data_IF_808668617331
#
_entry.id   IF_808668617331
#
_cell.length_a   1.000
_cell.length_b   1.000
_cell.length_c   1.000
_cell.angle_alpha   90.00
_cell.angle_beta   90.00
_cell.angle_gamma   90.00
#
_symmetry.space_group_name_H-M   'P 1'
#
loop_
_entity.id
_entity.type
_entity.pdbx_description
1 polymer ?
#
# COMPACT_ATOMS: atom_id res chain seq x y z
N UNK A 1 -20.32 -2.85 -3.98
CA UNK A 1 -21.54 -2.00 -4.86
C UNK A 1 -22.62 -1.57 -3.83
N UNK A 2 -22.84 -0.69 -4.54
CA UNK A 2 -24.27 0.11 -3.54
C UNK A 2 -25.27 -0.23 -3.19
N UNK A 3 -26.37 -0.50 -2.50
CA UNK A 3 -27.23 -0.79 -1.96
C UNK A 3 -28.48 -0.74 -2.51
N UNK A 4 -28.15 0.48 -3.65
CA UNK A 4 -29.62 0.81 -4.84
C UNK A 4 -29.16 -0.32 -6.31
N UNK A 5 -27.92 -1.16 -6.28
CA UNK A 5 -27.16 -1.77 -7.17
C UNK A 5 -27.72 -3.37 -7.01
N UNK A 6 -29.11 -3.67 -7.96
CA UNK A 6 -28.83 -5.49 -8.16
C UNK A 6 -28.04 -6.47 -8.21
N UNK A 7 -28.02 -7.46 -7.59
CA UNK A 7 -27.13 -8.73 -8.03
C UNK A 7 -27.06 -8.92 -9.28
N UNK A 8 -28.15 -8.93 -10.10
CA UNK A 8 -28.28 -9.38 -11.29
C UNK A 8 -27.16 -8.06 -12.33
N UNK A 9 -27.03 -7.27 -11.82
CA UNK A 9 -26.88 -5.67 -12.67
C UNK A 9 -25.19 -6.05 -12.47
N UNK A 10 -24.43 -6.92 -11.09
CA UNK A 10 -23.30 -6.77 -10.50
C UNK A 10 -22.82 -8.52 -11.57
N UNK A 11 -23.19 -9.27 -11.57
CA UNK A 11 -23.23 -10.25 -12.33
C UNK A 11 -23.37 -10.24 -14.03
N UNK A 12 -23.85 -9.52 -14.57
CA UNK A 12 -23.89 -8.90 -15.94
C UNK A 12 -22.75 -7.93 -15.93
N UNK A 13 -22.03 -6.85 -15.31
CA UNK A 13 -21.19 -6.53 -15.12
C UNK A 13 -19.39 -7.52 -15.17
N UNK A 14 -19.75 -8.31 -13.71
CA UNK A 14 -18.50 -8.89 -14.19
C UNK A 14 -18.75 -10.04 -15.03
N UNK A 15 -19.47 -10.69 -16.22
CA UNK A 15 -19.43 -11.39 -17.07
C UNK A 15 -19.02 -10.59 -18.16
N UNK A 16 -19.77 -9.00 -18.49
CA UNK A 16 -19.21 -8.18 -19.02
C UNK A 16 -17.40 -7.68 -19.51
N UNK A 17 -16.83 -8.01 -18.04
CA UNK A 17 -15.40 -7.33 -17.73
C UNK A 17 -14.69 -8.59 -18.08
N UNK A 18 -15.43 -10.04 -17.79
CA UNK A 18 -14.20 -10.76 -18.27
C UNK A 18 -14.62 -11.17 -19.94
N UNK A 19 -15.37 -11.01 -20.63
CA UNK A 19 -15.94 -10.97 -21.95
C UNK A 19 -14.59 -9.93 -22.74
N UNK A 20 -14.11 -8.72 -21.83
CA UNK A 20 -13.50 -7.88 -22.14
C UNK A 20 -11.76 -8.36 -22.29
N UNK A 21 -11.51 -9.56 -21.37
CA UNK A 21 -10.23 -9.95 -20.76
C UNK A 21 -9.89 -9.28 -19.75
N UNK A 22 -10.76 -8.53 -19.15
CA UNK A 22 -10.15 -7.91 -17.32
C UNK A 22 -10.65 -9.16 -16.07
N UNK A 23 -10.44 -9.26 -15.05
CA UNK A 23 -10.88 -9.49 -13.98
C UNK A 23 -11.62 -9.02 -12.96
N UNK A 24 -12.84 -9.10 -12.87
CA UNK A 24 -13.52 -8.95 -11.72
C UNK A 24 -13.25 -9.43 -10.80
N UNK A 25 -13.43 -8.31 -9.38
CA UNK A 25 -13.52 -8.84 -8.17
C UNK A 25 -14.25 -7.84 -7.54
N UNK A 26 -15.33 -8.17 -6.93
CA UNK A 26 -16.68 -7.74 -6.01
C UNK A 26 -16.24 -7.35 -4.66
N UNK A 27 -16.36 -6.17 -4.75
CA UNK A 27 -16.30 -5.28 -3.29
C UNK A 27 -17.61 -5.26 -2.94
N UNK A 28 -17.59 -5.69 -1.71
CA UNK A 28 -19.23 -6.37 -0.80
C UNK A 28 -19.47 -4.86 0.00
N UNK A 29 -18.57 -4.28 0.19
CA UNK A 29 -19.00 -3.08 0.69
C UNK A 29 -18.86 -1.85 0.62
N UNK A 30 -19.12 -0.50 0.56
CA UNK A 30 -18.64 0.58 0.12
C UNK A 30 -17.13 1.10 1.08
N UNK A 31 -16.54 1.13 0.88
CA UNK A 31 -15.25 1.51 1.62
C UNK A 31 -14.19 2.16 1.19
N UNK A 32 -13.16 3.21 1.86
CA UNK A 32 -12.56 3.90 1.29
C UNK A 32 -10.90 2.97 0.98
N UNK A 33 -10.76 3.14 -0.30
CA UNK A 33 -9.84 2.21 -0.87
C UNK A 33 -9.85 1.14 -1.58
N UNK A 34 -11.61 0.68 -1.12
CA UNK A 34 -11.92 -0.37 -1.94
C UNK A 34 -11.02 -1.75 -1.20
N UNK A 35 -10.64 -2.64 -1.97
CA UNK A 35 -9.75 -3.46 -1.54
C UNK A 35 -8.50 -3.40 -1.85
N UNK A 36 -7.59 -2.84 -3.02
CA UNK A 36 -6.38 -2.54 -3.64
C UNK A 36 -6.28 -1.52 -3.00
N UNK A 37 -6.37 -0.20 -2.92
CA UNK A 37 -6.02 0.55 -2.60
C UNK A 37 -6.05 1.28 -0.83
N UNK A 38 -6.79 0.18 -0.29
CA UNK A 38 -6.78 0.24 0.91
C UNK A 38 -5.74 -0.69 1.59
N UNK A 39 -5.43 -1.50 0.94
CA UNK A 39 -4.34 -2.64 1.67
C UNK A 39 -2.66 -1.84 1.18
N UNK A 40 -2.98 -0.95 0.30
CA UNK A 40 -1.89 0.00 0.25
C UNK A 40 -1.77 1.79 0.70
N UNK A 41 -2.65 1.84 1.81
CA UNK A 41 -3.20 3.13 2.72
C UNK A 41 -2.30 3.10 3.45
N UNK A 42 -1.88 2.20 4.50
CA UNK A 42 -1.08 1.57 5.30
C UNK A 42 0.66 2.12 5.22
N UNK A 43 0.69 1.53 3.75
CA UNK A 43 2.60 1.71 3.08
C UNK A 43 2.45 3.41 2.66
N UNK A 44 1.41 3.93 2.08
CA UNK A 44 1.60 5.50 2.17
C UNK A 44 1.59 6.34 3.59
N UNK A 45 0.98 5.97 4.81
CA UNK A 45 1.60 6.26 5.92
C UNK A 45 2.51 6.11 6.11
N UNK A 46 3.32 5.16 6.15
CA UNK A 46 4.95 4.65 6.31
C UNK A 46 5.66 5.46 5.71
N UNK A 47 5.55 5.86 3.94
CA UNK A 47 6.14 6.76 3.24
C UNK A 47 6.44 7.95 4.02
N UNK A 48 5.23 8.53 4.07
CA UNK A 48 4.89 9.74 4.98
C UNK A 48 5.87 10.11 6.13
N UNK A 49 5.88 8.97 6.92
CA UNK A 49 6.06 9.07 8.48
C UNK A 49 7.99 9.22 8.25
N UNK A 50 8.55 8.45 7.12
CA UNK A 50 9.69 7.79 6.64
C UNK A 50 10.65 9.25 6.40
N UNK A 51 9.41 10.07 5.57
CA UNK A 51 10.00 11.85 4.78
C UNK A 51 10.30 12.13 6.15
N UNK A 52 9.03 12.27 6.81
CA UNK A 52 9.39 13.24 8.18
C UNK A 52 10.26 12.75 9.27
N UNK A 53 10.22 11.77 9.49
CA UNK A 53 11.97 11.72 10.60
C UNK A 53 13.00 11.79 9.51
N UNK A 54 13.12 11.31 8.42
CA UNK A 54 14.13 12.06 8.03
C UNK A 54 15.95 11.49 7.89
N UNK A 55 15.79 10.10 8.22
CA UNK A 55 16.69 9.41 9.07
C UNK A 55 17.69 8.27 8.12
N UNK A 56 16.50 8.06 7.33
CA UNK A 56 16.85 7.11 5.98
C UNK A 56 16.91 7.41 4.66
N UNK A 57 17.86 7.50 3.94
CA UNK A 57 17.88 7.88 2.19
C UNK A 57 16.84 6.74 1.47
N UNK A 58 15.43 7.84 1.25
CA UNK A 58 14.93 7.36 0.35
C UNK A 58 15.11 6.41 -0.88
N UNK A 59 16.43 6.98 -1.30
CA UNK A 59 17.46 5.92 -2.61
C UNK A 59 17.59 4.75 -2.06
N UNK A 60 18.00 4.80 -1.01
CA UNK A 60 18.24 3.71 -0.31
C UNK A 60 16.98 2.30 -0.05
N UNK A 61 16.08 3.15 0.55
CA UNK A 61 14.76 2.06 0.20
C UNK A 61 14.22 1.99 -0.88
N UNK A 62 14.24 2.85 -1.77
CA UNK A 62 13.56 2.33 -3.37
C UNK A 62 14.84 1.48 -3.79
N UNK A 63 16.17 1.39 -3.90
CA UNK A 63 16.92 0.74 -4.32
C UNK A 63 16.76 -0.94 -3.74
N UNK A 64 16.53 -0.92 -2.30
CA UNK A 64 16.25 -2.69 -2.27
C UNK A 64 15.06 -2.92 -2.38
N UNK A 65 14.18 -2.58 -2.56
CA UNK A 65 12.58 -2.58 -2.95
C UNK A 65 13.10 -2.84 -4.33
N UNK A 66 13.80 -2.40 -5.02
CA UNK A 66 14.20 -2.47 -6.67
C UNK A 66 14.41 -4.47 -7.07
N UNK A 67 15.57 -4.16 -5.98
CA UNK A 67 16.38 -4.97 -6.39
C UNK A 67 15.92 -6.42 -6.06
N UNK A 68 15.57 -6.22 -4.30
CA UNK A 68 14.81 -7.78 -3.54
C UNK A 68 13.47 -7.80 -3.58
N UNK A 69 12.82 -7.23 -3.79
CA UNK A 69 11.33 -7.46 -4.28
C UNK A 69 11.24 -7.02 -5.78
N UNK A 70 11.70 -6.70 -6.51
CA UNK A 70 11.84 -6.79 -8.08
C UNK A 70 10.73 -5.76 -8.78
N UNK A 71 9.98 -4.98 -7.59
CA UNK A 71 9.43 -3.68 -8.11
C UNK A 71 9.79 -3.01 -9.47
N UNK A 72 9.09 -2.48 -10.12
CA UNK A 72 10.01 -1.15 -11.02
C UNK A 72 10.03 -0.43 -10.95
N UNK A 73 9.58 0.07 -10.22
CA UNK A 73 9.55 1.68 -9.34
C UNK A 73 10.10 1.55 -7.80
N UNK A 74 10.62 1.83 -6.62
CA UNK A 74 10.50 1.77 -5.80
C UNK A 74 9.55 3.01 -4.75
N UNK A 75 8.95 2.86 -3.72
CA UNK A 75 7.85 3.20 -3.00
C UNK A 75 7.87 5.17 -3.39
N UNK A 76 8.70 5.54 -3.01
CA UNK A 76 9.07 7.00 -3.15
C UNK A 76 8.88 7.36 -4.60
N UNK A 77 9.48 6.74 -5.58
CA UNK A 77 9.70 6.97 -7.25
C UNK A 77 8.13 7.07 -7.30
N UNK A 78 7.24 5.82 -6.34
CA UNK A 78 6.44 5.89 -7.33
C UNK A 78 5.50 6.92 -6.50
N UNK A 79 5.71 7.49 -5.76
CA UNK A 79 4.77 8.67 -5.18
C UNK A 79 4.97 10.10 -5.88
N UNK A 80 6.36 9.88 -6.50
CA UNK A 80 6.49 11.25 -7.62
C UNK A 80 6.03 11.13 -8.47
N UNK A 81 5.79 9.49 -9.10
CA UNK A 81 5.62 9.20 -10.29
C UNK A 81 3.65 9.43 -10.46
N UNK A 82 3.11 9.62 -10.06
CA UNK A 82 1.98 9.47 -9.47
C UNK A 82 1.42 11.09 -9.45
N UNK A 83 2.41 11.30 -8.64
CA UNK A 83 1.91 12.84 -8.41
C UNK A 83 2.38 13.07 -6.99
N UNK A 84 2.91 13.93 -6.13
CA UNK A 84 2.39 14.44 -4.75
C UNK A 84 0.88 15.13 -4.19
N UNK A 85 0.58 15.75 -5.29
CA UNK A 85 -0.44 16.15 -5.19
C UNK A 85 -1.85 15.27 -5.16
N UNK A 86 -1.56 14.47 -5.58
CA UNK A 86 -2.43 12.62 -5.54
C UNK A 86 -2.07 11.98 -4.80
N UNK A 87 -1.24 11.71 -4.07
CA UNK A 87 -0.53 10.97 -2.71
C UNK A 87 -0.90 12.06 -1.68
N UNK A 88 -0.75 13.17 -1.44
CA UNK A 88 -1.13 13.80 -0.30
C UNK A 88 -2.55 14.12 0.19
N UNK A 89 -3.59 14.16 -1.30
CA UNK A 89 -4.83 14.23 -0.90
C UNK A 89 -5.62 12.97 -0.84
N UNK A 90 -5.02 11.77 -1.02
CA UNK A 90 -5.23 10.44 -0.72
C UNK A 90 -5.01 10.15 0.95
N UNK A 91 -3.97 10.34 1.08
CA UNK A 91 -3.84 10.52 2.90
C UNK A 91 -4.58 11.21 3.39
N UNK A 92 -4.99 12.94 2.74
CA UNK A 92 -6.11 13.47 3.81
C UNK A 92 -7.34 12.81 3.52
N UNK A 93 -7.31 12.53 2.51
CA UNK A 93 -9.06 11.35 2.54
C UNK A 93 -8.95 10.38 3.37
N UNK A 94 -8.12 9.45 3.15
CA UNK A 94 -8.07 8.66 4.74
C UNK A 94 -7.47 9.34 5.76
N UNK A 95 -7.37 10.11 6.22
CA UNK A 95 -7.34 10.48 7.48
C UNK A 95 -8.71 11.23 8.15
N UNK A 96 -9.43 11.86 6.57
CA UNK A 96 -10.77 11.60 7.04
C UNK A 96 -12.10 10.54 7.35
N UNK A 97 -11.56 9.65 6.31
CA UNK A 97 -12.78 8.37 6.56
C UNK A 97 -12.12 6.82 7.07
N UNK A 98 -10.66 7.04 7.35
CA UNK A 98 -10.37 5.64 7.78
C UNK A 98 -9.98 6.08 9.23
N UNK A 99 -8.68 6.97 9.23
CA UNK A 99 -8.25 6.85 11.06
C UNK A 99 -7.40 8.34 10.75
N UNK A 100 -7.38 9.29 11.62
CA UNK A 100 -6.42 10.37 11.84
C UNK A 100 -4.86 10.17 11.94
N UNK A 101 -4.41 8.64 11.75
CA UNK A 101 -3.14 8.56 11.71
C UNK A 101 -2.30 8.30 9.92
N UNK A 102 -3.43 8.46 9.54
CA UNK A 102 -2.98 8.85 7.92
C UNK A 102 -2.72 10.49 7.65
N UNK A 103 -2.82 11.10 8.59
CA UNK A 103 -2.42 12.38 8.36
C UNK A 103 -0.99 12.47 7.69
N UNK A 104 -1.26 13.09 6.47
CA UNK A 104 0.27 13.35 5.55
C UNK A 104 0.86 14.39 6.25
N UNK A 105 2.09 14.10 6.37
CA UNK A 105 3.20 14.46 6.91
C UNK A 105 3.65 16.20 6.12
N UNK A 106 4.41 16.84 6.89
CA UNK A 106 5.31 18.24 6.81
C UNK A 106 5.78 17.84 5.64
N UNK A 107 6.61 17.36 5.33
CA UNK A 107 7.35 16.81 4.13
C UNK A 107 6.99 17.29 2.51
N UNK A 108 5.55 16.37 2.88
CA UNK A 108 4.82 16.18 1.80
C UNK A 108 3.90 17.56 1.31
N UNK A 109 3.33 18.40 2.77
CA UNK A 109 2.27 19.01 2.70
C UNK A 109 3.83 20.43 2.04
N UNK A 110 5.15 20.64 2.49
CA UNK A 110 6.00 21.34 2.13
C UNK A 110 6.07 21.19 0.36
N UNK A 111 6.31 20.02 -0.34
CA UNK A 111 6.31 19.62 -1.41
C UNK A 111 5.47 19.70 -1.93
N UNK A 112 3.78 20.29 -1.70
CA UNK A 112 2.88 20.41 -2.14
C UNK A 112 2.47 22.11 -2.31
N UNK A 113 2.72 22.62 -1.31
CA UNK A 113 2.80 24.21 -1.81
C UNK A 113 3.95 24.83 -1.84
N UNK A 114 5.08 24.02 -2.30
CA UNK A 114 6.33 24.84 -3.40
C UNK A 114 5.83 23.97 -4.69
N UNK A 115 4.83 23.39 -5.06
CA UNK A 115 4.25 22.99 -6.54
C UNK A 115 5.02 21.91 -6.87
N UNK A 116 6.17 20.97 -6.26
CA UNK A 116 6.86 20.36 -6.33
C UNK A 116 6.09 19.00 -6.12
N UNK A 117 5.75 19.09 -7.58
CA UNK A 117 4.51 17.27 -7.95
C UNK A 117 5.20 15.82 -8.29
N UNK A 118 6.89 16.08 -8.29
CA UNK A 118 6.79 14.64 -8.98
C UNK A 118 7.34 15.23 -10.19
N UNK A 119 7.47 13.68 -11.35
CA UNK A 119 7.15 13.93 -13.00
C UNK A 119 6.85 14.68 -13.37
N UNK A 120 5.88 15.12 -12.90
CA UNK A 120 4.89 16.16 -13.38
C UNK A 120 5.71 17.48 -13.83
N UNK A 121 6.42 17.99 -12.23
CA UNK A 121 6.62 19.49 -12.60
C UNK A 121 8.32 19.05 -12.44
N UNK A 122 8.81 18.18 -12.57
CA UNK A 122 10.02 17.81 -13.07
C UNK A 122 10.82 17.65 -11.61
N UNK A 123 10.32 17.70 -10.49
CA UNK A 123 10.82 18.08 -8.92
C UNK A 123 9.80 17.20 -8.00
N UNK A 124 10.09 16.65 -7.19
CA UNK A 124 9.43 16.17 -6.38
C UNK A 124 10.45 15.79 -4.71
N UNK A 125 10.26 14.46 -4.67
CA UNK A 125 10.91 13.69 -3.30
C UNK A 125 12.48 13.56 -4.63
N UNK A 126 11.87 13.54 -5.53
CA UNK A 126 13.44 13.45 -6.72
C UNK A 126 13.44 14.54 -7.53
N UNK A 127 14.53 14.63 -8.47
CA UNK A 127 14.81 15.27 -9.65
C UNK A 127 14.41 14.52 -10.72
N UNK A 128 13.22 14.90 -11.79
CA UNK A 128 12.88 13.78 -12.75
C UNK A 128 13.64 14.94 -13.88
N UNK A 129 14.22 14.21 -14.99
CA UNK A 129 14.68 14.61 -16.05
C UNK A 129 14.48 12.99 -17.35
N UNK A 130 13.69 13.94 -18.41
CA UNK A 130 13.23 12.69 -19.63
C UNK A 130 12.81 12.11 -18.99
N UNK A 131 11.75 12.13 -18.30
CA UNK A 131 10.83 11.09 -17.57
C UNK A 131 11.32 10.06 -16.84
N UNK A 132 12.45 10.32 -15.78
CA UNK A 132 13.16 9.47 -15.30
C UNK A 132 13.74 10.39 -13.71
N UNK A 133 13.84 9.65 -12.95
CA UNK A 133 13.88 10.17 -11.41
C UNK A 133 15.79 9.99 -11.08
N UNK A 134 16.34 11.09 -10.73
CA UNK A 134 17.46 10.71 -10.19
C UNK A 134 17.63 10.11 -9.39
N UNK A 135 17.54 9.04 -8.91
CA UNK A 135 17.59 8.09 -7.60
C UNK A 135 19.67 7.26 -7.37
N UNK A 136 20.10 7.37 -6.13
CA UNK A 136 21.26 7.32 -6.00
C UNK A 136 21.11 5.83 -5.73
N UNK A 137 21.65 5.20 -6.17
CA UNK A 137 21.31 3.57 -6.31
C UNK A 137 22.94 2.78 -5.34
N UNK A 138 23.60 3.68 -5.04
CA UNK A 138 24.83 3.00 -4.78
C UNK A 138 24.59 2.36 -3.42
N UNK A 139 23.82 2.40 -2.74
CA UNK A 139 23.08 1.75 -1.50
C UNK A 139 22.54 0.99 -0.92
N UNK A 140 21.87 0.49 -0.06
CA UNK A 140 20.41 -0.26 -0.22
C UNK A 140 20.13 -0.02 1.67
N UNK A 141 19.30 0.26 1.39
CA UNK A 141 18.39 0.29 3.21
C UNK A 141 18.65 -0.77 3.88
N UNK A 142 18.96 -1.16 5.06
CA UNK A 142 18.98 -1.91 5.98
C UNK A 142 17.74 -1.78 7.04
N UNK A 143 17.02 -0.30 7.40
CA UNK A 143 16.02 -0.21 8.62
C UNK A 143 14.64 -0.33 7.83
N UNK A 144 14.21 -0.19 6.36
CA UNK A 144 13.34 -0.79 5.81
C UNK A 144 13.20 -1.39 4.39
N UNK A 145 12.46 -2.28 4.33
CA UNK A 145 12.50 -2.82 3.38
C UNK A 145 11.47 -3.53 2.37
N UNK A 146 11.22 -4.80 1.90
CA UNK A 146 10.68 -5.35 1.67
C UNK A 146 9.83 -6.43 2.41
N UNK A 147 10.21 -6.74 3.25
CA UNK A 147 9.38 -7.14 4.81
C UNK A 147 8.81 -6.55 5.32
N UNK A 148 9.11 -5.35 5.78
CA UNK A 148 8.03 -4.41 6.49
C UNK A 148 7.26 -4.20 5.63
N UNK A 149 7.22 -3.39 4.42
CA UNK A 149 6.25 -2.93 3.43
C UNK A 149 5.09 -4.54 3.14
N UNK A 150 5.79 -5.84 3.04
CA UNK A 150 4.40 -6.76 3.04
C UNK A 150 3.92 -7.35 4.02
N UNK A 151 4.43 -6.87 5.24
CA UNK A 151 3.74 -7.17 6.32
C UNK A 151 2.75 -5.94 6.80
N UNK A 152 3.33 -4.62 6.42
CA UNK A 152 2.30 -3.67 6.57
C UNK A 152 0.70 -4.75 5.88
N UNK A 153 1.27 -5.06 4.44
CA UNK A 153 -0.09 -5.10 3.20
C UNK A 153 -0.35 -6.35 3.97
N UNK A 154 0.26 -7.04 4.23
CA UNK A 154 -0.70 -8.69 5.18
C UNK A 154 -1.56 -8.39 6.39
N UNK A 155 -1.50 -7.51 7.14
CA UNK A 155 -1.90 -7.04 8.28
C UNK A 155 -3.79 -5.94 7.95
N UNK A 156 -3.26 -5.35 6.79
CA UNK A 156 -3.92 -4.41 6.66
C UNK A 156 -5.01 -5.49 5.45
N UNK A 157 -4.70 -6.36 4.92
CA UNK A 157 -5.33 -7.89 4.58
C UNK A 157 -6.44 -8.13 5.35
N UNK A 158 -5.90 -8.61 6.24
CA UNK A 158 -6.35 -9.46 6.99
C UNK A 158 -7.56 -8.38 8.05
N UNK A 159 -7.62 -7.16 8.16
CA UNK A 159 -8.91 -5.99 8.23
C UNK A 159 -9.62 -6.05 7.04
N UNK A 160 -9.11 -5.94 5.96
CA UNK A 160 -10.34 -5.97 4.67
C UNK A 160 -10.86 -7.12 4.89
N UNK A 161 -10.48 -7.99 4.98
CA UNK A 161 -11.41 -9.41 4.76
C UNK A 161 -12.47 -9.48 6.54
N UNK A 162 -11.72 -9.29 7.44
CA UNK A 162 -12.64 -9.23 8.68
C UNK A 162 -13.88 -7.98 8.86
N UNK A 163 -13.19 -6.73 8.06
CA UNK A 163 -14.39 -5.77 7.70
C UNK A 163 -15.47 -5.83 6.58
N UNK A 164 -15.14 -7.21 6.17
CA UNK A 164 -16.09 -7.29 4.72
C UNK A 164 -16.26 -6.92 3.59
N UNK A 165 -14.88 -6.27 3.32
CA UNK A 165 -14.69 -5.58 2.12
C UNK A 165 -14.27 -6.29 0.88
N UNK A 166 -13.83 -7.26 1.04
CA UNK A 166 -13.86 -8.64 0.21
C UNK A 166 -14.35 -9.50 0.53
N UNK A 167 -14.72 -10.58 -0.29
CA UNK A 167 -15.69 -12.06 -0.29
C UNK A 167 -14.57 -12.79 0.52
N UNK A 168 -13.36 -13.07 -0.09
CA UNK A 168 -12.40 -14.48 0.19
C UNK A 168 -10.72 -13.50 0.57
N UNK A 169 -9.87 -14.24 1.15
CA UNK A 169 -8.48 -13.73 0.84
C UNK A 169 -8.00 -14.34 -0.61
N UNK A 170 -8.58 -15.10 -1.63
CA UNK A 170 -8.36 -15.12 -2.85
C UNK A 170 -8.85 -13.99 -3.74
N UNK A 171 -9.57 -13.29 -3.00
CA UNK A 171 -10.24 -11.92 -4.04
C UNK A 171 -9.26 -10.97 -3.99
N UNK A 172 -8.57 -10.75 -2.81
CA UNK A 172 -7.66 -10.24 -2.03
C UNK A 172 -5.96 -9.86 -3.01
N UNK A 173 -6.16 -11.70 -2.71
CA UNK A 173 -4.53 -11.85 -3.70
C UNK A 173 -5.01 -11.49 -5.13
N UNK A 174 -6.04 -11.74 -5.93
CA UNK A 174 -6.14 -11.84 -7.04
C UNK A 174 -5.94 -9.94 -7.34
N UNK A 175 -6.39 -9.68 -6.72
CA UNK A 175 -6.70 -7.78 -6.59
C UNK A 175 -5.62 -7.06 -6.96
N UNK A 176 -4.48 -7.65 -5.95
CA UNK A 176 -3.16 -7.26 -5.72
C UNK A 176 -2.45 -7.98 -6.75
N UNK A 177 -2.36 -9.18 -7.50
CA UNK A 177 -1.40 -9.60 -8.46
C UNK A 177 -1.95 -8.57 -9.54
N UNK A 178 -3.50 -8.58 -10.15
CA UNK A 178 -3.97 -8.02 -11.51
C UNK A 178 -4.04 -6.29 -11.41
N UNK A 179 -4.17 -5.69 -10.37
CA UNK A 179 -3.88 -4.01 -10.56
C UNK A 179 -2.81 -3.40 -10.25
N UNK A 180 -1.74 -4.77 -8.74
CA UNK A 180 -0.55 -4.24 -8.76
C UNK A 180 0.79 -3.94 -9.19
N UNK A 181 0.18 -5.62 -10.33
CA UNK A 181 1.22 -6.17 -11.05
C UNK A 181 2.06 -7.22 -10.02
N UNK A 182 2.31 -7.39 -8.76
CA UNK A 182 2.34 -8.22 -7.73
C UNK A 182 2.79 -9.25 -8.53
N UNK A 183 4.07 -10.15 -7.93
CA UNK A 183 3.75 -11.69 -8.19
C UNK A 183 3.40 -12.49 -6.88
N UNK A 184 2.92 -12.43 -6.12
CA UNK A 184 1.61 -12.86 -5.46
C UNK A 184 1.15 -11.71 -5.03
N UNK A 185 -0.27 -12.15 -3.74
CA UNK A 185 -1.14 -11.79 -2.91
C UNK A 185 -0.59 -11.33 -1.70
N UNK A 186 -1.03 -10.74 -0.38
CA UNK A 186 -0.65 -10.77 1.07
C UNK A 186 -0.62 -12.22 1.29
N UNK A 187 -2.06 -12.78 1.43
CA UNK A 187 -2.22 -14.05 1.70
C UNK A 187 -1.94 -14.99 1.39
N UNK A 188 -1.11 -15.37 -0.03
CA UNK A 188 -0.23 -16.35 -0.43
C UNK A 188 1.33 -15.99 -0.06
N UNK A 189 1.84 -14.89 -0.03
CA UNK A 189 3.06 -14.46 0.47
C UNK A 189 3.21 -15.08 1.95
N UNK A 190 2.13 -14.79 3.05
CA UNK A 190 2.16 -14.37 4.15
C UNK A 190 1.81 -15.64 4.88
N UNK A 191 1.76 -17.16 3.80
CA UNK A 191 1.51 -18.35 3.96
C UNK A 191 2.79 -19.15 4.07
N UNK A 192 3.69 -18.25 3.56
CA UNK A 192 4.89 -18.87 3.86
C UNK A 192 5.97 -18.05 5.07
N UNK A 193 4.89 -17.28 6.15
CA UNK A 193 6.27 -16.57 6.89
C UNK A 193 5.82 -17.00 8.18
N UNK A 194 6.62 -16.90 9.13
CA UNK A 194 6.24 -17.36 10.31
C UNK A 194 5.35 -16.03 11.41
N UNK A 195 4.19 -16.64 11.94
CA UNK A 195 3.40 -15.19 12.50
C UNK A 195 4.15 -14.11 13.82
N UNK A 196 5.26 -14.92 14.68
CA UNK A 196 6.01 -14.05 15.26
C UNK A 196 6.88 -12.79 14.48
N UNK A 197 7.86 -13.63 13.58
CA UNK A 197 8.36 -12.56 12.36
C UNK A 197 7.34 -11.41 11.71
N UNK A 198 6.23 -11.95 11.44
CA UNK A 198 5.22 -10.76 11.32
C UNK A 198 4.65 -9.59 12.38
N UNK A 199 4.59 -10.07 13.56
CA UNK A 199 3.91 -9.56 14.16
C UNK A 199 5.52 -8.55 15.23
N UNK A 200 6.68 -8.83 15.16
CA UNK A 200 7.42 -8.26 15.62
C UNK A 200 7.89 -7.28 14.53
N UNK A 201 8.01 -7.64 13.17
CA UNK A 201 7.88 -6.58 12.45
C UNK A 201 7.08 -5.42 12.08
N UNK A 202 5.91 -5.93 12.47
CA UNK A 202 4.65 -4.66 12.61
C UNK A 202 4.74 -4.12 14.64
N UNK A 203 5.14 -4.61 15.18
CA UNK A 203 5.62 -4.06 16.09
C UNK A 203 6.90 -3.07 16.15
N UNK A 204 7.81 -3.21 15.78
CA UNK A 204 8.89 -1.99 15.32
C UNK A 204 8.38 -1.29 14.89
N UNK A 205 8.01 -1.37 13.66
CA UNK A 205 7.31 -0.25 13.20
C UNK A 205 6.20 0.56 13.79
N UNK A 206 5.20 0.08 14.72
CA UNK A 206 4.61 0.89 15.50
C UNK A 206 5.20 1.56 16.66
N UNK A 207 6.27 1.26 17.14
CA UNK A 207 7.28 1.44 17.98
C UNK A 207 8.05 2.68 17.19
N UNK A 208 8.55 2.90 16.10
CA UNK A 208 9.25 3.33 14.99
C UNK A 208 8.00 5.06 15.38
N UNK A 209 7.17 4.81 14.62
CA UNK A 209 6.31 5.75 13.99
C UNK A 209 4.81 6.18 14.92
N UNK A 210 5.08 4.97 16.13
CA UNK A 210 4.09 5.68 16.87
C UNK A 210 2.45 5.60 16.21
N UNK A 211 2.39 4.86 15.12
CA UNK A 211 1.35 4.58 14.00
C UNK A 211 0.12 3.34 14.51
N UNK A 212 -0.88 3.17 15.34
CA UNK A 212 -0.99 2.59 15.80
C UNK A 212 -2.07 1.57 14.59
N UNK A 213 -2.04 2.29 13.16
CA UNK A 213 -2.12 1.14 11.90
C UNK A 213 -1.44 -0.02 11.89
N UNK A 214 -0.02 0.41 12.47
CA UNK A 214 1.16 -0.92 12.48
C UNK A 214 0.80 -1.92 13.78
N UNK A 215 0.15 -1.40 14.38
CA UNK A 215 -0.27 -2.97 15.40
C UNK A 215 -0.85 -3.96 14.71
N UNK A 216 -0.14 -5.19 14.69
CA UNK A 216 -0.39 -6.82 14.49
C UNK A 216 -1.92 -7.08 15.03
N UNK A 217 -2.60 -7.31 13.74
CA UNK A 217 -4.05 -7.87 14.21
C UNK A 217 -3.95 -9.19 15.18
N UNK A 218 -4.85 -9.38 15.72
CA UNK A 218 -4.98 -10.89 16.48
C UNK A 218 -4.47 -11.76 15.66
N UNK A 219 -5.25 -11.95 14.54
CA UNK A 219 -4.79 -13.05 13.62
C UNK A 219 -3.48 -13.09 13.08
N UNK A 220 -2.86 -11.98 12.91
CA UNK A 220 -0.95 -12.62 12.50
C UNK A 220 -0.39 -12.44 13.80
N UNK A 221 -0.93 -12.16 15.59
CA UNK A 221 -0.12 -12.88 16.57
C UNK A 221 -0.42 -14.10 16.78
N UNK A 222 -1.70 -15.01 16.69
CA UNK A 222 -1.59 -16.18 16.69
C UNK A 222 -1.81 -17.21 15.60
N UNK A 223 -1.08 -16.61 14.26
CA UNK A 223 -0.91 -17.00 12.88
C UNK A 223 -2.17 -17.66 12.15
N UNK A 224 -3.69 -17.55 12.98
CA UNK A 224 -5.35 -17.78 12.18
C UNK A 224 -5.29 -17.21 10.52
N UNK A 225 -4.42 -16.03 11.13
CA UNK A 225 -4.64 -15.19 9.18
C UNK A 225 -4.52 -16.06 7.49
N UNK A 226 -3.32 -17.52 8.33
CA UNK A 226 -2.72 -18.45 7.40
C UNK A 226 -3.89 -18.97 6.70
N UNK A 227 -5.30 -19.27 7.93
CA UNK A 227 -6.70 -20.08 7.27
C UNK A 227 -7.62 -19.58 7.19
N UNK A 228 -7.94 -18.19 6.74
CA UNK A 228 -8.57 -17.18 6.02
C UNK A 228 -8.96 -17.22 4.60
N UNK A 229 -10.27 -17.49 4.82
CA UNK A 229 -10.53 -17.68 3.27
C UNK A 229 -11.26 -16.67 2.65
#
# INVERSE_FOLDING_TARGET
>A
YAKQTSDANVDLLCELTKKIGKVPIKVLKDAPGFIVNRIGAPNQAVISAILDEGKVKVDAIDTVMKVMAGMPMGPFELADFVGIDVFYHTLKYYEETLSPEYKPGKVLQNLLDSKKLGMKSGQGIYTWEGGKAKIDTSTQSQEFGPMDFLAIQINEAVRVLKEKIAASAADIDLGMVHCMRAFAGPFALGAGMEPAQLADTLNKLHSRFGLKIFKPEPEIVDGSFKQMK
#
